data_IF_370934457040
#
_entry.id   IF_370934457040
#
_cell.length_a   1.000
_cell.length_b   1.000
_cell.length_c   1.000
_cell.angle_alpha   90.00
_cell.angle_beta   90.00
_cell.angle_gamma   90.00
#
_symmetry.space_group_name_H-M   'P 1'
#
loop_
_entity.id
_entity.type
_entity.pdbx_description
1 polymer ?
#
# COMPACT_ATOMS: atom_id res chain seq x y z
N UNK A 1 -23.07 4.44 9.93
CA UNK A 1 -22.71 4.44 9.14
C UNK A 1 -21.53 3.37 8.72
N UNK A 2 -21.73 2.40 7.74
CA UNK A 2 -21.44 1.29 7.16
C UNK A 2 -20.12 1.70 5.83
N UNK A 3 -19.24 0.80 6.17
CA UNK A 3 -17.96 0.86 4.90
C UNK A 3 -18.54 0.67 4.24
N UNK A 4 -19.44 -0.05 3.33
CA UNK A 4 -19.84 0.32 2.26
C UNK A 4 -20.58 1.26 1.84
N UNK A 5 -21.06 2.57 2.64
CA UNK A 5 -21.52 3.86 2.22
C UNK A 5 -20.49 4.61 2.04
N UNK A 6 -19.23 3.88 2.85
CA UNK A 6 -17.89 5.05 2.36
C UNK A 6 -17.12 4.81 1.09
N UNK A 7 -17.63 3.42 0.76
CA UNK A 7 -17.37 3.14 -1.22
C UNK A 7 -18.17 3.45 -1.84
N UNK A 8 -19.40 3.49 -2.04
CA UNK A 8 -20.17 3.83 -2.72
C UNK A 8 -20.36 5.35 -2.80
N UNK A 9 -19.86 6.20 -1.84
CA UNK A 9 -19.96 7.70 -1.69
C UNK A 9 -18.93 7.80 -1.62
N UNK A 10 -16.93 7.70 -1.82
CA UNK A 10 -16.39 7.57 -1.49
C UNK A 10 -15.65 9.39 -2.69
N UNK A 11 -15.59 10.69 -1.76
CA UNK A 11 -15.29 11.70 -2.58
C UNK A 11 -14.39 11.89 -3.56
N UNK A 12 -14.44 12.80 -4.38
CA UNK A 12 -13.55 12.87 -5.59
C UNK A 12 -11.89 13.45 -4.81
N UNK A 13 -10.97 12.83 -5.10
CA UNK A 13 -9.57 13.44 -4.41
C UNK A 13 -9.47 15.01 -4.63
N UNK A 14 -9.21 15.74 -3.02
CA UNK A 14 -8.70 16.85 -3.81
C UNK A 14 -7.33 16.92 -3.54
N UNK A 15 -6.56 17.24 -4.94
CA UNK A 15 -5.24 17.05 -4.68
C UNK A 15 -4.57 18.49 -4.66
N UNK A 16 -3.67 18.13 -4.08
CA UNK A 16 -2.48 19.23 -4.24
C UNK A 16 -0.85 18.98 -3.79
N UNK A 17 -0.32 19.47 -4.18
CA UNK A 17 1.12 19.33 -3.95
C UNK A 17 1.71 18.88 -2.72
N UNK A 18 2.03 17.35 -2.37
CA UNK A 18 2.86 17.02 -1.56
C UNK A 18 3.83 15.97 -1.57
N UNK A 19 4.68 15.90 -0.27
CA UNK A 19 5.68 14.64 -0.77
C UNK A 19 5.55 13.64 -0.44
N UNK A 20 5.24 12.63 -1.18
CA UNK A 20 5.14 10.94 -1.31
C UNK A 20 6.07 10.16 -0.37
N UNK A 21 7.25 10.83 0.09
CA UNK A 21 8.37 10.06 0.76
C UNK A 21 7.69 10.14 1.88
N UNK A 22 7.31 11.30 2.57
CA UNK A 22 6.68 12.07 4.08
C UNK A 22 5.46 11.23 4.02
N UNK A 23 4.62 11.02 3.29
CA UNK A 23 3.69 10.49 3.42
C UNK A 23 4.11 8.97 3.71
N UNK A 24 5.04 8.57 2.62
CA UNK A 24 5.04 7.35 3.01
C UNK A 24 5.47 5.99 4.92
N UNK A 25 6.41 7.79 4.83
CA UNK A 25 7.29 7.95 5.80
C UNK A 25 6.55 7.68 7.15
N UNK A 26 5.67 8.49 7.46
CA UNK A 26 4.72 8.70 8.35
C UNK A 26 3.85 7.38 8.43
N UNK A 27 3.25 6.80 7.36
CA UNK A 27 2.48 5.31 7.35
C UNK A 27 2.73 4.25 8.08
N UNK A 28 4.54 4.31 7.85
CA UNK A 28 5.36 3.01 7.88
C UNK A 28 5.42 3.17 9.97
N UNK A 29 6.14 4.59 10.12
CA UNK A 29 6.15 4.75 11.80
C UNK A 29 4.76 4.44 12.38
N UNK A 30 3.77 4.88 11.83
CA UNK A 30 2.47 4.82 12.39
C UNK A 30 2.44 3.31 12.82
N UNK A 31 2.41 2.46 12.05
CA UNK A 31 2.60 0.84 11.47
C UNK A 31 3.34 0.34 12.41
N UNK A 32 4.39 0.69 12.45
CA UNK A 32 6.11 0.01 13.21
C UNK A 32 5.55 0.21 14.93
N UNK A 33 5.03 1.06 14.99
CA UNK A 33 4.43 1.49 16.43
C UNK A 33 2.99 0.67 17.00
N UNK A 34 2.21 0.35 15.76
CA UNK A 34 0.95 -0.85 16.21
C UNK A 34 1.69 -1.81 15.95
N UNK A 35 2.46 -2.10 15.30
CA UNK A 35 2.72 -4.15 14.84
C UNK A 35 3.81 -4.21 15.74
N UNK A 36 3.74 -4.32 17.08
CA UNK A 36 5.02 -5.20 18.20
C UNK A 36 5.63 -6.42 17.51
N UNK A 37 6.55 -6.52 17.99
CA UNK A 37 7.37 -7.97 17.16
C UNK A 37 7.39 -8.27 15.59
N UNK A 38 6.80 -7.08 14.93
CA UNK A 38 6.96 -7.35 13.65
C UNK A 38 8.14 -6.15 13.02
N UNK A 39 9.38 -6.81 11.98
CA UNK A 39 10.11 -6.07 11.65
C UNK A 39 9.81 -5.05 10.55
N UNK A 40 10.20 -3.98 10.94
CA UNK A 40 10.03 -2.90 9.48
C UNK A 40 11.10 -2.91 8.50
N UNK A 41 11.38 -3.54 7.30
CA UNK A 41 13.00 -2.96 6.65
C UNK A 41 11.89 -1.88 5.76
N UNK A 42 12.46 -0.43 5.86
CA UNK A 42 11.83 0.57 4.56
C UNK A 42 13.19 1.30 4.02
N UNK A 43 13.17 1.47 2.76
CA UNK A 43 13.84 2.26 2.07
C UNK A 43 12.98 2.91 1.19
N UNK A 44 13.21 4.05 1.58
CA UNK A 44 12.44 5.61 1.37
C UNK A 44 13.69 6.75 1.09
N UNK A 45 13.20 7.52 -0.46
CA UNK A 45 13.73 8.50 -0.42
C UNK A 45 13.55 9.66 0.67
N UNK A 46 15.18 10.20 0.95
CA UNK A 46 15.41 10.88 1.68
C UNK A 46 15.20 12.28 1.17
N UNK A 47 14.99 12.30 -0.03
CA UNK A 47 14.74 13.71 -0.89
C UNK A 47 13.11 13.96 -0.73
N UNK A 48 12.73 14.96 -0.75
CA UNK A 48 11.45 15.22 -1.48
C UNK A 48 10.76 14.66 -2.75
N UNK A 49 10.11 14.04 -2.77
CA UNK A 49 8.88 13.41 -3.91
C UNK A 49 8.10 13.76 -4.15
N UNK A 50 7.48 14.92 -5.04
CA UNK A 50 6.10 15.94 -4.71
C UNK A 50 5.33 15.39 -5.95
N UNK A 51 4.37 14.91 -5.88
CA UNK A 51 3.28 14.50 -6.69
C UNK A 51 1.74 15.77 -6.38
N UNK A 52 1.09 15.59 -7.19
CA UNK A 52 -0.60 16.17 -6.84
C UNK A 52 -0.97 14.69 -6.39
N UNK A 53 -1.23 14.90 -5.16
CA UNK A 53 -2.34 13.86 -4.39
C UNK A 53 -3.39 14.37 -3.27
N UNK A 54 -4.20 13.36 -2.92
CA UNK A 54 -4.87 14.09 -2.15
C UNK A 54 -4.37 13.16 -0.82
N UNK A 55 -3.63 13.60 0.39
CA UNK A 55 -2.86 13.44 0.98
C UNK A 55 -3.29 12.10 2.23
N UNK A 56 -5.04 12.76 2.69
CA UNK A 56 -5.56 11.76 3.43
C UNK A 56 -5.90 10.54 2.57
N UNK A 57 -6.22 10.23 0.91
CA UNK A 57 -6.57 9.08 0.57
C UNK A 57 -5.57 8.46 0.71
N UNK A 58 -4.23 9.20 0.18
CA UNK A 58 -3.17 8.08 0.19
C UNK A 58 -2.47 7.50 0.84
N UNK A 59 -2.54 8.63 2.51
CA UNK A 59 -1.76 7.86 3.34
C UNK A 59 -3.12 6.74 4.19
N UNK A 60 -4.33 6.53 4.02
CA UNK A 60 -5.12 5.74 4.12
C UNK A 60 -5.06 4.42 3.12
N UNK A 61 -4.62 4.69 1.65
CA UNK A 61 -4.20 3.61 1.35
C UNK A 61 -3.19 2.79 1.79
N UNK A 62 -1.90 3.24 2.13
CA UNK A 62 -0.66 3.26 2.26
C UNK A 62 -0.63 2.42 4.14
N UNK A 63 -1.56 2.90 4.80
CA UNK A 63 -2.22 2.70 5.84
C UNK A 63 -2.77 1.24 5.94
N UNK A 64 -3.69 1.22 5.34
CA UNK A 64 -4.39 -0.15 4.65
C UNK A 64 -3.85 -1.16 4.49
N UNK A 65 -3.17 -1.20 3.78
CA UNK A 65 -1.59 -2.07 2.88
C UNK A 65 -0.41 -2.50 3.71
N UNK A 66 -0.28 -1.73 4.73
CA UNK A 66 0.81 -2.46 5.52
C UNK A 66 -0.27 -3.02 6.45
N UNK A 67 -1.63 -2.16 7.06
CA UNK A 67 -2.11 -3.37 8.31
C UNK A 67 -2.47 -4.82 7.78
N UNK A 68 -2.59 -5.01 6.02
CA UNK A 68 -3.39 -5.96 5.55
C UNK A 68 -1.94 -6.88 5.81
N UNK A 69 -0.75 -6.54 5.80
CA UNK A 69 0.71 -7.29 5.56
C UNK A 69 0.49 -7.61 6.91
N UNK A 70 0.93 -7.10 8.06
CA UNK A 70 0.50 -7.37 9.20
C UNK A 70 -0.56 -8.34 9.95
N UNK A 71 -1.82 -8.24 8.68
CA UNK A 71 -2.74 -9.29 9.01
C UNK A 71 -2.60 -10.91 8.59
N UNK A 72 -1.82 -10.22 7.85
CA UNK A 72 -1.41 -11.72 6.50
C UNK A 72 -0.37 -12.67 7.90
N UNK A 73 0.58 -12.02 8.08
CA UNK A 73 1.40 -12.58 9.30
C UNK A 73 0.92 -13.25 10.54
N UNK A 74 -0.36 -12.03 10.87
CA UNK A 74 -0.64 -13.19 11.90
C UNK A 74 -1.39 -13.95 11.63
N UNK A 75 -2.31 -14.46 10.30
CA UNK A 75 -2.54 -15.16 9.99
C UNK A 75 -1.91 -16.74 9.86
N UNK A 76 -0.89 -16.46 9.44
CA UNK A 76 0.27 -17.02 9.37
C UNK A 76 0.82 -18.01 10.45
N UNK A 77 0.90 -16.89 11.44
CA UNK A 77 1.03 -17.36 13.26
C UNK A 77 -0.15 -17.94 13.19
N UNK A 78 -0.51 -17.87 13.22
CA UNK A 78 -2.64 -18.50 13.65
C UNK A 78 -2.14 -19.60 13.82
N UNK A 79 -1.67 -20.08 12.19
CA UNK A 79 -2.13 -21.42 11.52
C UNK A 79 -0.56 -22.35 11.94
N UNK A 80 0.21 -21.81 12.55
CA UNK A 80 1.67 -22.56 12.72
C UNK A 80 2.22 -21.90 11.98
N UNK A 81 3.99 -21.74 12.42
CA UNK A 81 5.17 -21.05 11.91
C UNK A 81 6.10 -22.03 12.11
N UNK A 82 7.12 -22.22 11.21
CA UNK A 82 8.74 -23.16 11.69
C UNK A 82 9.45 -22.24 13.41
N UNK A 83 9.72 -22.91 14.03
CA UNK A 83 10.82 -22.47 14.88
C UNK A 83 12.22 -21.32 13.93
N UNK A 84 11.74 -20.46 14.66
CA UNK A 84 12.92 -19.22 14.33
C UNK A 84 12.08 -18.39 13.49
N UNK A 85 11.41 -18.39 13.22
CA UNK A 85 9.89 -17.42 12.44
C UNK A 85 9.95 -16.09 12.64
N UNK A 86 10.63 -15.38 11.66
CA UNK A 86 10.88 -13.58 12.04
C UNK A 86 9.85 -12.74 11.32
N UNK A 87 8.65 -12.59 11.50
CA UNK A 87 7.84 -11.38 11.22
C UNK A 87 8.28 -10.39 10.20
N UNK A 88 8.49 -10.12 9.22
CA UNK A 88 9.26 -9.07 8.57
C UNK A 88 8.16 -8.78 7.86
N UNK A 89 7.79 -6.91 7.53
CA UNK A 89 7.15 -6.29 6.43
C UNK A 89 8.35 -5.52 5.66
N UNK A 90 8.43 -5.25 4.61
CA UNK A 90 9.81 -4.80 3.79
C UNK A 90 8.93 -3.61 2.44
N UNK A 91 9.37 -2.63 2.82
CA UNK A 91 8.54 -1.28 2.17
C UNK A 91 10.00 -0.53 1.06
N UNK A 92 9.74 -0.64 -0.14
CA UNK A 92 10.78 0.41 -0.15
C UNK A 92 9.69 1.24 -1.36
N UNK A 93 10.40 2.20 -1.75
CA UNK A 93 10.28 3.35 -3.00
C UNK A 93 11.25 3.87 -3.80
N UNK A 94 10.87 3.99 -5.02
CA UNK A 94 11.79 4.08 -5.97
C UNK A 94 10.77 5.14 -7.00
N UNK A 95 11.27 6.11 -7.40
CA UNK A 95 11.31 6.76 -8.82
C UNK A 95 12.09 7.75 -9.41
N UNK A 96 11.29 8.15 -10.35
CA UNK A 96 12.24 8.81 -11.98
C UNK A 96 11.33 10.33 -12.15
N UNK A 97 11.80 10.40 -13.08
CA UNK A 97 10.76 11.90 -13.29
C UNK A 97 9.35 11.91 -13.45
N UNK A 98 8.40 10.85 -13.55
CA UNK A 98 7.13 10.58 -14.61
C UNK A 98 6.31 10.04 -13.26
N UNK A 99 7.05 8.74 -12.53
CA UNK A 99 6.15 7.89 -11.40
C UNK A 99 7.19 7.57 -10.08
N UNK A 100 6.46 7.57 -9.24
CA UNK A 100 6.87 6.65 -8.10
C UNK A 100 6.44 5.17 -8.29
N UNK A 101 6.99 4.23 -7.45
CA UNK A 101 6.45 2.77 -7.34
C UNK A 101 7.22 2.85 -6.09
N UNK A 102 5.60 2.15 -5.32
CA UNK A 102 6.27 2.04 -4.06
C UNK A 102 5.70 0.27 -3.90
N UNK A 103 6.79 -0.42 -2.96
CA UNK A 103 6.59 -2.05 -3.03
C UNK A 103 5.87 -2.20 -1.03
N UNK A 104 4.93 -3.10 -0.94
CA UNK A 104 4.96 -3.66 0.30
C UNK A 104 4.85 -4.84 0.46
N UNK A 105 5.65 -5.82 0.95
CA UNK A 105 5.96 -7.08 1.16
C UNK A 105 5.85 -7.56 2.17
N UNK A 106 5.65 -8.57 2.42
CA UNK A 106 5.31 -9.23 3.94
C UNK A 106 5.28 -10.89 3.44
N UNK A 107 6.04 -11.35 4.74
CA UNK A 107 6.31 -13.09 5.05
C UNK A 107 4.93 -13.93 5.46
N UNK A 108 3.97 -13.29 5.25
CA UNK A 108 2.57 -14.08 5.94
C UNK A 108 1.67 -15.23 5.18
N UNK A 109 0.53 -15.25 5.20
CA UNK A 109 -0.09 -16.63 4.43
C UNK A 109 -0.07 -16.21 3.53
N UNK A 110 0.23 -15.00 2.81
CA UNK A 110 0.52 -15.12 0.74
C UNK A 110 -0.95 -14.92 0.65
N UNK A 111 -1.34 -14.87 -0.72
CA UNK A 111 -2.09 -14.49 -1.71
C UNK A 111 -3.03 -15.45 -1.24
N UNK A 112 -4.56 -15.43 -1.49
CA UNK A 112 -5.53 -16.81 -1.61
C UNK A 112 -5.29 -16.93 -3.18
N UNK A 113 -5.52 -18.68 -3.42
CA UNK A 113 -5.62 -19.17 -5.07
C UNK A 113 -6.19 -18.28 -6.00
N UNK A 114 -8.05 -17.40 -5.66
CA UNK A 114 -8.64 -17.33 -6.45
C UNK A 114 -8.32 -15.35 -6.20
N UNK A 115 -7.12 -15.16 -7.57
CA UNK A 115 -6.46 -13.60 -7.19
C UNK A 115 -8.23 -12.69 -7.88
N UNK A 116 -8.42 -13.59 -8.68
CA UNK A 116 -10.04 -12.58 -9.87
C UNK A 116 -10.62 -11.89 -8.51
N UNK A 117 -10.85 -12.31 -7.19
CA UNK A 117 -11.91 -11.84 -6.11
C UNK A 117 -11.06 -11.14 -5.37
N UNK A 118 -9.47 -10.65 -5.32
CA UNK A 118 -9.09 -10.39 -4.26
C UNK A 118 -9.75 -8.58 -4.26
N UNK A 119 -10.04 -7.92 -5.35
CA UNK A 119 -10.71 -6.42 -5.28
C UNK A 119 -12.33 -6.83 -5.28
N UNK A 120 -13.10 -7.27 -4.80
CA UNK A 120 -13.86 -7.30 -5.01
C UNK A 120 -14.93 -7.24 -3.21
N UNK A 121 -16.06 -6.30 -2.89
CA UNK A 121 -16.65 -5.75 -2.02
C UNK A 121 -16.70 -6.62 -1.08
N UNK A 122 -16.79 -6.96 0.45
CA UNK A 122 -17.25 -7.98 0.92
C UNK A 122 -16.55 -9.63 0.82
N UNK A 123 -15.32 -10.20 -0.13
CA UNK A 123 -14.42 -10.96 -0.19
C UNK A 123 -13.30 -10.66 0.78
N UNK A 124 -13.15 -11.33 1.62
CA UNK A 124 -12.42 -11.56 2.79
C UNK A 124 -11.85 -12.86 3.06
N UNK A 125 -10.40 -13.76 3.43
CA UNK A 125 -9.92 -14.75 3.97
C UNK A 125 -9.90 -14.45 5.08
N UNK A 126 -10.07 -13.52 5.69
CA UNK A 126 -9.85 -13.40 7.33
C UNK A 126 -11.04 -13.14 8.51
N UNK A 127 -11.29 -13.82 9.41
CA UNK A 127 -12.49 -13.72 9.76
C UNK A 127 -12.53 -11.94 10.43
N UNK A 128 -11.41 -11.35 10.48
CA UNK A 128 -12.20 -10.17 11.15
C UNK A 128 -12.09 -8.66 10.07
N UNK A 129 -11.95 -9.17 8.42
CA UNK A 129 -11.82 -8.30 7.54
C UNK A 129 -13.73 -7.89 6.96
N UNK A 130 -13.49 -6.96 6.68
CA UNK A 130 -14.70 -6.66 6.08
C UNK A 130 -15.16 -6.54 4.29
N UNK A 131 -13.70 -7.09 4.07
CA UNK A 131 -13.41 -7.21 2.39
C UNK A 131 -13.47 -5.91 1.67
N UNK A 132 -13.27 -5.11 2.46
CA UNK A 132 -13.47 -3.28 1.85
C UNK A 132 -12.18 -3.00 1.96
N UNK A 133 -11.16 -3.28 2.53
CA UNK A 133 -9.67 -2.79 2.47
C UNK A 133 -9.10 -2.42 1.00
N UNK A 134 -8.84 -3.92 0.56
CA UNK A 134 -8.40 -4.16 -0.57
C UNK A 134 -9.29 -2.87 -1.82
N UNK A 135 -10.73 -3.17 -1.77
CA UNK A 135 -11.22 -2.48 -3.35
C UNK A 135 -10.68 -0.96 -3.17
N UNK A 136 -11.30 -0.23 -1.50
CA UNK A 136 -10.54 1.18 -0.98
C UNK A 136 -9.62 1.55 -1.73
N UNK A 137 -8.95 0.96 -1.55
CA UNK A 137 -7.18 0.77 -2.21
C UNK A 137 -7.23 1.15 -3.43
N UNK A 138 -7.48 0.27 -4.10
CA UNK A 138 -7.79 0.40 -5.24
C UNK A 138 -7.98 1.23 -5.97
N UNK A 139 -9.60 1.99 -5.59
CA UNK A 139 -10.31 2.94 -6.00
C UNK A 139 -9.44 3.87 -5.78
N UNK A 140 -9.12 4.18 -4.53
CA UNK A 140 -7.62 5.44 -4.18
C UNK A 140 -6.74 5.49 -5.40
N UNK A 141 -6.60 4.48 -5.41
CA UNK A 141 -4.98 4.32 -6.74
C UNK A 141 -5.22 4.79 -7.78
N UNK A 142 -6.36 4.42 -8.02
CA UNK A 142 -6.82 4.74 -9.95
C UNK A 142 -7.39 5.72 -9.66
N UNK A 143 -8.12 6.28 -8.73
CA UNK A 143 -8.57 8.00 -8.71
C UNK A 143 -7.49 8.83 -9.25
N UNK A 144 -6.12 8.40 -8.22
CA UNK A 144 -4.99 9.43 -8.42
C UNK A 144 -4.29 8.81 -10.17
N UNK A 145 -5.02 8.04 -10.88
CA UNK A 145 -4.06 7.91 -12.20
C UNK A 145 -3.11 6.82 -11.90
N UNK A 146 -2.99 6.17 -11.10
CA UNK A 146 -2.20 5.28 -10.77
C UNK A 146 -2.60 3.52 -11.05
N UNK A 147 -2.12 2.80 -10.16
CA UNK A 147 -2.37 1.47 -10.91
C UNK A 147 -1.72 0.20 -9.17
N UNK A 148 -2.53 -0.18 -8.71
CA UNK A 148 -2.07 -1.27 -7.87
C UNK A 148 -2.02 -2.86 -8.12
N UNK A 149 -1.17 -3.46 -8.24
CA UNK A 149 -0.86 -4.79 -8.39
C UNK A 149 -1.02 -5.72 -7.08
N UNK A 150 -0.87 -6.78 -6.79
CA UNK A 150 -0.78 -8.07 -5.96
C UNK A 150 -0.85 -9.00 -6.50
N UNK A 151 0.66 -9.36 -5.89
CA UNK A 151 1.75 -10.79 -6.04
C UNK A 151 2.32 -11.12 -5.23
N UNK A 152 2.77 -12.25 -5.61
CA UNK A 152 3.39 -13.38 -4.54
C UNK A 152 4.61 -12.42 -4.21
N UNK A 153 5.10 -12.33 -3.20
CA UNK A 153 6.53 -11.87 -2.61
C UNK A 153 7.38 -12.98 -2.80
N UNK A 154 9.03 -12.53 -3.45
CA UNK A 154 9.51 -13.12 -3.55
C UNK A 154 10.29 -13.64 -2.16
N UNK A 155 10.80 -15.32 -1.91
CA UNK A 155 11.38 -15.46 -0.34
C UNK A 155 11.84 -14.71 0.24
N UNK A 156 11.87 -14.26 1.48
CA UNK A 156 12.56 -13.16 2.47
C UNK A 156 14.12 -13.77 2.23
N UNK A 157 14.10 -15.34 2.48
CA UNK A 157 15.03 -16.22 2.78
C UNK A 157 15.23 -17.23 1.48
N UNK A 158 16.19 -17.78 1.17
CA UNK A 158 16.33 -19.01 0.68
C UNK A 158 15.37 -20.11 1.09
N UNK A 159 14.02 -20.66 0.74
CA UNK A 159 13.37 -21.64 0.99
C UNK A 159 12.26 -21.74 2.07
N UNK A 160 12.43 -20.24 1.92
CA UNK A 160 11.31 -19.34 2.80
C UNK A 160 10.09 -19.48 2.17
N UNK A 161 8.80 -19.57 3.20
CA UNK A 161 7.52 -19.11 2.36
C UNK A 161 7.17 -17.76 1.54
N UNK A 162 6.46 -18.05 1.01
CA UNK A 162 6.19 -16.41 -0.01
C UNK A 162 5.06 -16.04 0.75
N UNK A 163 5.33 -14.79 1.24
CA UNK A 163 3.88 -14.21 1.37
C UNK A 163 3.35 -13.62 0.25
N UNK A 164 3.04 -12.61 0.48
CA UNK A 164 2.43 -11.29 -0.55
C UNK A 164 3.41 -10.19 -0.92
N UNK A 165 3.41 -8.97 -2.00
CA UNK A 165 3.35 -8.07 -2.26
C UNK A 165 2.46 -7.18 -3.15
N UNK A 166 2.32 -6.03 -2.39
CA UNK A 166 1.64 -4.85 -2.94
C UNK A 166 2.64 -4.37 -3.43
N UNK A 167 2.03 -3.55 -4.78
CA UNK A 167 2.73 -2.59 -6.02
C UNK A 167 1.71 -1.33 -5.84
N UNK A 168 2.34 -0.07 -5.86
CA UNK A 168 1.69 0.83 -6.50
C UNK A 168 2.37 1.46 -7.23
N UNK A 169 2.18 2.61 -8.23
CA UNK A 169 2.49 2.94 -9.38
C UNK A 169 1.50 4.31 -8.82
N UNK A 170 2.38 5.34 -9.18
CA UNK A 170 1.53 6.43 -9.10
C UNK A 170 2.41 7.77 -10.09
N UNK A 171 1.27 8.26 -10.75
CA UNK A 171 2.28 9.09 -11.94
C UNK A 171 2.70 10.49 -10.96
N UNK A 172 4.04 10.93 -11.02
CA UNK A 172 4.41 12.40 -10.74
C UNK A 172 4.22 13.52 -11.48
N UNK A 173 3.45 14.12 -11.09
CA UNK A 173 3.04 15.36 -12.07
C UNK A 173 4.48 16.41 -11.55
N UNK A 174 5.44 16.37 -12.46
CA UNK A 174 6.60 17.13 -12.01
C UNK A 174 5.60 18.53 -12.19
N UNK A 175 5.59 19.64 -11.04
CA UNK A 175 5.05 20.65 -10.89
C UNK A 175 5.21 21.64 -12.33
N UNK A 176 5.06 20.92 -13.57
CA UNK A 176 5.37 22.20 -14.68
C UNK A 176 3.75 23.49 -14.44
N UNK A 177 4.34 24.38 -13.81
CA UNK A 177 3.45 25.21 -13.90
C UNK A 177 3.06 25.41 -15.40
N UNK A 178 1.93 26.17 -15.48
CA UNK A 178 1.56 25.88 -16.78
C UNK A 178 2.44 27.24 -17.35
N UNK A 179 3.08 26.80 -18.52
CA UNK A 179 3.85 27.63 -19.16
C UNK A 179 2.68 28.84 -19.58
N UNK A 180 2.98 29.74 -18.90
CA UNK A 180 2.23 31.26 -19.98
C UNK A 180 2.49 30.79 -21.05
N UNK A 181 1.81 30.54 -22.04
CA UNK A 181 2.39 31.02 -23.25
C UNK A 181 1.54 32.12 -23.36
N UNK A 182 2.78 33.61 -23.11
CA UNK A 182 2.24 34.75 -23.31
C UNK A 182 2.40 34.99 -24.98
N UNK A 183 1.04 35.02 -25.44
CA UNK A 183 1.06 35.24 -27.00
C UNK A 183 1.48 36.82 -26.55
N UNK A 184 2.35 36.84 -27.60
CA UNK A 184 2.42 37.90 -28.56
C UNK A 184 1.12 38.07 -29.24
#
# INVERSE_FOLDING_TARGET
>A
VNEFSKFARMPQPQRRPVDLSKILRDAVVLQDIGQTGVRFDAHIPDEEVTSLLDETMISQALINLIKNAGEAIESLQENGVPDGFKPEIRIAMTHDDTRARITISDNGIGLPEDRARLFEPYVTTRDKGTGLGLPIVKKIIEEHGGLLTLEDAEPFAPGAHRGARAEIVLPLDEGKTPKNEASE
#
